data_IF_418803155388
#
_entry.id   IF_418803155388
#
_cell.length_a   1.000
_cell.length_b   1.000
_cell.length_c   1.000
_cell.angle_alpha   90.00
_cell.angle_beta   90.00
_cell.angle_gamma   90.00
#
_symmetry.space_group_name_H-M   'P 1'
#
loop_
_entity.id
_entity.type
_entity.pdbx_description
1 polymer ?
#
# COMPACT_ATOMS: atom_id res chain seq x y z
N UNK A 1 57.17 20.25 37.69
CA UNK A 1 56.34 18.94 37.38
C UNK A 1 57.32 17.88 37.34
N UNK A 2 57.73 16.55 37.57
CA UNK A 2 58.45 15.80 37.44
C UNK A 2 58.09 15.45 35.93
N UNK A 3 59.37 15.21 35.05
CA UNK A 3 59.97 14.53 33.71
C UNK A 3 58.72 13.21 33.43
N UNK A 4 59.08 12.27 34.23
CA UNK A 4 58.26 11.17 34.50
C UNK A 4 56.67 11.65 34.14
N UNK A 5 55.94 12.57 34.73
CA UNK A 5 54.39 13.20 34.61
C UNK A 5 54.73 13.54 33.22
N UNK A 6 55.36 14.28 32.82
CA UNK A 6 54.99 15.24 31.18
C UNK A 6 55.44 13.85 30.20
N UNK A 7 56.48 13.36 30.21
CA UNK A 7 56.33 11.62 29.38
C UNK A 7 54.86 10.66 29.14
N UNK A 8 54.26 10.40 30.67
CA UNK A 8 53.59 9.93 30.65
C UNK A 8 52.00 10.59 29.99
N UNK A 9 51.83 12.06 30.64
CA UNK A 9 50.81 12.82 29.74
C UNK A 9 50.79 12.83 28.17
N UNK A 10 52.15 13.17 27.37
CA UNK A 10 52.39 12.88 26.55
C UNK A 10 52.05 11.54 25.39
N UNK A 11 52.21 9.99 26.26
CA UNK A 11 52.25 9.05 25.87
C UNK A 11 50.45 9.07 25.77
N UNK A 12 49.99 9.20 27.02
CA UNK A 12 48.42 9.13 26.98
C UNK A 12 48.03 9.55 26.03
N UNK A 13 48.19 11.36 25.56
CA UNK A 13 47.71 11.92 24.75
C UNK A 13 47.84 11.30 23.40
N UNK A 14 48.96 10.86 23.00
CA UNK A 14 49.15 10.30 21.65
C UNK A 14 48.46 9.18 21.50
N UNK A 15 48.10 8.18 22.65
CA UNK A 15 47.35 7.03 22.64
C UNK A 15 45.69 7.02 22.34
N UNK A 16 45.71 8.59 23.09
CA UNK A 16 43.90 8.52 22.91
C UNK A 16 43.06 9.47 22.22
N UNK A 17 44.05 10.35 21.15
CA UNK A 17 43.90 10.56 20.00
C UNK A 17 44.03 9.81 18.80
N UNK A 18 44.66 8.77 18.91
CA UNK A 18 44.33 7.55 17.81
C UNK A 18 43.67 6.72 18.04
N UNK A 19 42.98 6.50 18.98
CA UNK A 19 41.89 5.79 19.53
C UNK A 19 41.12 6.08 18.96
N UNK A 20 40.66 8.01 19.42
CA UNK A 20 39.45 8.73 19.43
C UNK A 20 39.71 8.62 17.71
N UNK A 21 40.60 9.24 16.71
CA UNK A 21 40.69 8.89 14.71
C UNK A 21 40.35 7.77 14.42
N UNK A 22 40.43 6.14 14.77
CA UNK A 22 40.06 5.39 14.79
C UNK A 22 38.57 4.99 14.79
N UNK A 23 38.52 4.95 15.90
CA UNK A 23 36.36 5.02 16.42
C UNK A 23 35.93 5.70 15.69
N UNK A 24 35.65 7.06 15.30
CA UNK A 24 35.32 8.17 14.72
C UNK A 24 35.17 7.97 13.37
N UNK A 25 36.22 7.33 12.56
CA UNK A 25 36.54 6.77 11.15
C UNK A 25 35.62 5.64 11.10
N UNK A 26 35.66 4.61 11.80
CA UNK A 26 34.79 3.56 12.02
C UNK A 26 33.34 4.00 12.06
N UNK A 27 33.09 4.71 13.19
CA UNK A 27 31.81 5.41 13.49
C UNK A 27 31.13 5.74 12.00
N UNK A 28 31.86 6.77 11.12
CA UNK A 28 31.20 7.79 10.45
C UNK A 28 30.83 6.92 8.96
N UNK A 29 32.17 5.60 9.06
CA UNK A 29 31.96 4.55 7.72
C UNK A 29 30.72 3.65 7.96
N UNK A 30 30.50 3.10 9.28
CA UNK A 30 29.82 1.87 9.16
C UNK A 30 28.01 2.92 9.44
N UNK A 31 27.97 3.91 10.03
CA UNK A 31 26.81 4.84 10.02
C UNK A 31 26.26 5.38 8.29
N UNK A 32 27.23 5.38 7.07
CA UNK A 32 27.10 5.52 5.75
C UNK A 32 26.77 4.52 4.86
N UNK A 33 27.57 3.17 5.68
CA UNK A 33 26.86 1.92 5.02
C UNK A 33 25.74 1.72 4.97
N UNK A 34 25.20 1.56 6.43
CA UNK A 34 24.22 1.23 7.08
C UNK A 34 22.90 2.48 6.72
N UNK A 35 22.98 3.61 6.39
CA UNK A 35 21.96 4.35 6.01
C UNK A 35 22.23 3.78 4.55
N UNK A 36 22.85 4.07 3.42
CA UNK A 36 22.84 3.77 2.04
C UNK A 36 21.42 2.28 2.06
N UNK A 37 22.15 1.25 2.87
CA UNK A 37 21.95 -0.03 2.22
C UNK A 37 20.63 -0.39 2.51
N UNK A 38 19.84 0.37 3.77
CA UNK A 38 18.79 1.08 4.27
C UNK A 38 17.79 0.99 3.53
N UNK A 39 18.27 2.69 2.86
CA UNK A 39 17.82 3.52 2.18
C UNK A 39 17.19 2.55 0.76
N UNK A 40 18.23 1.99 -0.12
CA UNK A 40 18.64 1.13 -1.24
C UNK A 40 17.26 -0.17 -0.87
N UNK A 41 17.47 -0.27 0.14
CA UNK A 41 16.44 -2.07 0.32
C UNK A 41 14.90 -1.22 0.77
N UNK A 42 14.64 0.46 1.36
CA UNK A 42 13.15 0.65 1.54
C UNK A 42 12.74 0.82 -0.05
N UNK A 43 13.66 1.58 -0.91
CA UNK A 43 13.11 2.18 -2.15
C UNK A 43 12.99 0.71 -2.94
N UNK A 44 13.47 -0.24 -2.92
CA UNK A 44 12.98 -1.83 -3.82
C UNK A 44 12.13 -1.80 -2.96
N UNK A 45 11.92 -2.48 -1.99
CA UNK A 45 10.60 -3.16 -1.44
C UNK A 45 9.19 -1.74 -1.24
N UNK A 46 9.52 -0.39 -1.58
CA UNK A 46 8.54 0.70 -1.78
C UNK A 46 8.22 0.03 -3.24
N UNK A 47 9.15 -0.03 -4.41
CA UNK A 47 8.99 -0.03 -5.86
C UNK A 47 8.34 -1.24 -6.14
N UNK A 48 8.37 -2.46 -5.19
CA UNK A 48 7.65 -3.24 -5.64
C UNK A 48 6.15 -3.06 -5.18
N UNK A 49 5.73 -2.87 -3.82
CA UNK A 49 4.76 -2.54 -2.98
C UNK A 49 3.98 -2.04 -4.44
N UNK A 50 4.78 -0.75 -5.16
CA UNK A 50 4.13 0.29 -6.05
C UNK A 50 3.02 -0.50 -7.41
N UNK A 51 4.46 -1.47 -7.54
CA UNK A 51 3.74 -2.29 -8.46
C UNK A 51 2.72 -3.47 -8.68
N UNK A 52 2.69 -4.05 -7.03
CA UNK A 52 2.20 -5.15 -7.36
C UNK A 52 0.66 -4.49 -6.75
N UNK A 53 0.88 -3.19 -6.59
CA UNK A 53 -0.28 -2.11 -6.63
C UNK A 53 -0.98 -2.22 -7.39
N UNK A 54 -0.34 -1.57 -8.35
CA UNK A 54 -0.62 -1.11 -9.65
C UNK A 54 -1.34 -2.47 -10.77
N UNK A 55 -0.38 -3.70 -10.29
CA UNK A 55 -1.14 -4.94 -11.54
C UNK A 55 -2.16 -5.21 -10.46
N UNK A 56 -2.31 -5.38 -9.25
CA UNK A 56 -3.84 -5.45 -8.64
C UNK A 56 -5.17 -4.58 -9.13
N UNK A 57 -4.57 -3.20 -9.21
CA UNK A 57 -5.71 -2.23 -9.21
C UNK A 57 -6.17 -2.50 -11.08
N UNK A 58 -5.03 -2.58 -12.05
CA UNK A 58 -5.58 -3.10 -13.01
C UNK A 58 -6.48 -5.02 -13.21
N UNK A 59 -6.13 -5.73 -12.58
CA UNK A 59 -6.84 -7.28 -12.56
C UNK A 59 -8.32 -6.60 -11.62
N UNK A 60 -8.53 -5.24 -10.92
CA UNK A 60 -9.82 -5.68 -10.34
C UNK A 60 -10.34 -4.52 -11.22
N UNK A 61 -10.01 -3.45 -12.33
CA UNK A 61 -10.48 -3.06 -12.96
C UNK A 61 -11.14 -3.30 -14.39
N UNK A 62 -10.35 -4.49 -14.96
CA UNK A 62 -10.71 -5.54 -15.68
C UNK A 62 -11.68 -6.62 -15.44
N UNK A 63 -11.85 -6.83 -13.85
CA UNK A 63 -13.33 -7.59 -13.39
C UNK A 63 -14.05 -7.14 -13.41
N UNK A 64 -14.12 -5.62 -12.88
CA UNK A 64 -15.46 -4.50 -12.87
C UNK A 64 -16.35 -4.45 -14.55
N UNK A 65 -14.87 -4.24 -15.09
CA UNK A 65 -15.17 -3.72 -16.57
C UNK A 65 -15.83 -5.27 -16.89
N UNK A 66 -15.30 -6.27 -16.92
CA UNK A 66 -16.27 -7.91 -17.38
C UNK A 66 -17.91 -7.73 -16.56
N UNK A 67 -17.49 -7.41 -15.39
CA UNK A 67 -18.86 -7.60 -14.49
C UNK A 67 -20.01 -6.55 -15.31
N UNK A 68 -19.44 -5.12 -15.43
CA UNK A 68 -20.21 -4.14 -16.30
C UNK A 68 -20.56 -4.83 -17.74
N UNK A 69 -19.95 -5.37 -18.58
CA UNK A 69 -20.05 -5.91 -20.31
C UNK A 69 -21.00 -7.01 -19.51
N UNK A 70 -21.20 -7.50 -18.41
CA UNK A 70 -22.22 -8.66 -18.20
C UNK A 70 -23.62 -8.88 -18.76
N UNK A 71 -24.31 -9.48 -19.09
CA UNK A 71 -25.47 -9.76 -19.24
C UNK A 71 -26.44 -9.16 -17.88
N UNK A 72 -25.86 -10.03 -16.41
CA UNK A 72 -26.83 -9.36 -15.59
C UNK A 72 -26.71 -7.52 -15.10
N UNK A 73 -25.45 -7.22 -15.63
CA UNK A 73 -25.55 -5.95 -15.54
C UNK A 73 -26.36 -5.13 -16.58
N UNK A 74 -25.97 -5.52 -18.04
CA UNK A 74 -27.23 -5.12 -19.03
C UNK A 74 -28.59 -5.22 -18.67
N UNK A 75 -29.32 -6.42 -17.70
CA UNK A 75 -30.48 -6.79 -17.36
C UNK A 75 -30.50 -5.86 -16.06
N UNK A 76 -30.03 -5.27 -15.00
CA UNK A 76 -30.27 -4.32 -14.36
C UNK A 76 -30.48 -2.67 -14.73
N UNK A 77 -29.71 -2.28 -15.93
CA UNK A 77 -29.66 -1.33 -16.55
C UNK A 77 -30.90 -1.22 -17.21
N UNK A 78 -31.70 -1.92 -17.81
CA UNK A 78 -33.00 -2.07 -18.52
C UNK A 78 -33.57 -2.45 -17.44
N UNK A 79 -34.00 -2.65 -16.41
CA UNK A 79 -34.91 -2.74 -15.76
C UNK A 79 -35.12 -1.24 -14.72
N UNK A 80 -33.82 -0.40 -14.69
CA UNK A 80 -34.07 0.65 -13.93
C UNK A 80 -34.84 1.90 -14.93
N UNK A 81 -34.13 1.42 -16.41
CA UNK A 81 -34.29 2.85 -17.04
C UNK A 81 -36.24 2.45 -17.39
N UNK A 82 -37.17 1.64 -16.66
CA UNK A 82 -38.26 1.51 -16.59
C UNK A 82 -38.60 2.37 -15.64
N UNK A 83 -40.05 2.89 -16.15
CA UNK A 83 -41.09 4.33 -15.19
C UNK A 83 -41.66 3.63 -14.24
N UNK A 84 -41.37 2.50 -13.13
CA UNK A 84 -41.20 1.84 -12.30
C UNK A 84 -39.86 1.02 -12.45
N UNK A 85 -38.80 0.96 -11.80
CA UNK A 85 -37.97 0.04 -11.56
C UNK A 85 -38.23 -0.83 -10.00
N UNK A 86 -38.13 -1.99 -10.22
CA UNK A 86 -38.07 -3.23 -9.32
C UNK A 86 -36.63 -2.93 -8.62
N UNK A 87 -36.44 -2.01 -7.53
CA UNK A 87 -34.47 -2.58 -7.12
C UNK A 87 -34.75 -3.44 -6.40
N UNK A 88 -35.91 -4.16 -5.82
CA UNK A 88 -35.69 -5.13 -4.47
C UNK A 88 -35.51 -6.63 -5.30
N UNK A 89 -36.21 -6.81 -6.47
CA UNK A 89 -35.18 -7.96 -7.55
C UNK A 89 -33.47 -7.82 -7.42
N UNK A 90 -33.01 -6.97 -7.49
CA UNK A 90 -31.86 -6.91 -7.08
C UNK A 90 -31.09 -6.23 -5.96
N UNK A 91 -31.32 -6.63 -5.09
CA UNK A 91 -30.81 -5.78 -3.85
C UNK A 91 -29.76 -7.23 -3.68
N UNK A 92 -29.50 -8.53 -3.76
CA UNK A 92 -28.34 -9.54 -3.64
C UNK A 92 -27.67 -9.65 -4.77
N UNK A 93 -27.84 -8.96 -5.78
CA UNK A 93 -26.86 -9.17 -7.10
C UNK A 93 -25.66 -8.86 -7.20
N UNK A 94 -25.13 -7.29 -6.08
CA UNK A 94 -24.17 -6.72 -6.02
C UNK A 94 -23.00 -8.55 -5.20
N UNK A 95 -23.78 -8.67 -4.55
CA UNK A 95 -23.38 -10.05 -3.06
C UNK A 95 -23.27 -11.00 -4.16
N UNK A 96 -23.75 -11.74 -4.77
CA UNK A 96 -23.41 -12.69 -5.56
C UNK A 96 -22.43 -12.10 -6.65
N UNK A 97 -22.07 -11.53 -7.17
CA UNK A 97 -21.47 -11.02 -8.07
C UNK A 97 -20.00 -11.08 -7.60
N UNK A 98 -19.67 -10.25 -6.11
CA UNK A 98 -18.72 -10.26 -5.14
C UNK A 98 -18.27 -11.50 -4.84
N UNK A 99 -18.66 -12.15 -4.28
CA UNK A 99 -18.48 -13.45 -4.13
C UNK A 99 -18.14 -14.27 -5.13
N UNK A 100 -18.77 -14.06 -6.50
CA UNK A 100 -18.02 -15.13 -7.97
C UNK A 100 -16.98 -14.23 -8.56
N UNK A 101 -16.33 -13.40 -8.26
CA UNK A 101 -15.35 -12.29 -8.60
C UNK A 101 -14.34 -12.08 -7.89
N UNK A 102 -14.77 -12.84 -6.58
CA UNK A 102 -13.74 -12.37 -5.68
C UNK A 102 -13.55 -10.98 -5.20
N UNK A 103 -14.39 -9.65 -5.59
CA UNK A 103 -13.97 -8.68 -4.39
C UNK A 103 -14.96 -8.27 -3.79
N UNK A 104 -14.34 -7.82 -2.71
CA UNK A 104 -14.89 -7.48 -1.08
C UNK A 104 -15.88 -6.07 -1.42
N UNK A 105 -15.54 -5.47 -2.16
CA UNK A 105 -16.47 -4.44 -2.79
C UNK A 105 -17.19 -4.30 -4.09
N UNK A 106 -18.40 -4.24 -4.06
CA UNK A 106 -19.10 -3.52 -5.48
C UNK A 106 -20.66 -2.82 -4.78
N UNK A 107 -21.05 -2.08 -6.00
CA UNK A 107 -22.09 -1.34 -5.98
C UNK A 107 -22.84 -1.16 -7.30
N UNK A 108 -23.68 -1.24 -6.89
CA UNK A 108 -24.38 -0.81 -8.38
C UNK A 108 -25.41 0.63 -8.29
N UNK A 109 -25.25 1.28 -9.17
CA UNK A 109 -25.68 2.81 -8.86
C UNK A 109 -26.50 3.10 -10.06
N UNK A 110 -27.36 3.85 -9.93
CA UNK A 110 -28.15 4.49 -11.09
C UNK A 110 -27.48 5.91 -11.52
N UNK A 111 -28.14 6.49 -12.31
CA UNK A 111 -27.99 7.15 -13.14
C UNK A 111 -27.50 9.10 -12.19
N UNK A 112 -28.40 8.54 -11.05
CA UNK A 112 -28.22 9.83 -10.27
C UNK A 112 -27.76 9.29 -9.15
N UNK A 113 -27.20 8.35 -8.92
CA UNK A 113 -25.87 7.63 -8.08
C UNK A 113 -27.31 7.12 -6.82
N UNK A 114 -27.69 6.85 -7.12
CA UNK A 114 -28.96 6.18 -5.88
C UNK A 114 -27.85 4.57 -6.43
N UNK A 115 -27.76 4.21 -4.71
CA UNK A 115 -27.61 2.55 -5.04
C UNK A 115 -28.45 1.47 -4.69
N UNK A 116 -28.45 0.67 -5.65
CA UNK A 116 -29.20 -0.47 -6.23
C UNK A 116 -28.89 -1.61 -5.25
N UNK A 117 -28.03 -2.36 -5.18
CA UNK A 117 -27.40 -3.16 -4.94
C UNK A 117 -25.90 -3.16 -4.24
N UNK A 118 -25.54 -3.47 -2.79
CA UNK A 118 -24.44 -3.60 -2.48
C UNK A 118 -23.51 -5.03 -1.53
N UNK A 119 -22.37 -5.06 -2.03
CA UNK A 119 -22.13 -6.01 -1.53
C UNK A 119 -21.50 -6.01 0.06
N UNK A 120 -20.60 -4.77 0.44
CA UNK A 120 -20.90 -4.77 1.56
C UNK A 120 -21.79 -4.27 2.66
N UNK A 121 -22.75 -3.53 1.97
CA UNK A 121 -23.90 -3.17 3.01
C UNK A 121 -24.98 -3.69 2.37
N UNK A 122 -25.69 -4.37 2.69
CA UNK A 122 -26.87 -5.26 2.23
C UNK A 122 -28.17 -4.81 3.16
N UNK A 123 -28.98 -4.02 1.99
CA UNK A 123 -29.85 -2.97 2.56
C UNK A 123 -29.67 -1.64 3.11
N UNK A 124 -28.74 -0.99 2.87
CA UNK A 124 -28.59 0.56 3.86
C UNK A 124 -29.05 1.70 2.72
N UNK A 125 -30.27 1.69 1.97
CA UNK A 125 -30.87 2.23 0.59
C UNK A 125 -32.49 2.30 0.98
#
# INVERSE_FOLDING_TARGET
MSFRRKLLAVFGLTVFVSVAAVTWIVSISTRRTFERANEERTAALVAQFHHEFNRRGEEVAQRVEAIARSDNATRIALAINRSAPDYGAYLNEAKSLAQSQRLDFIEFVDSQGTIISSAQWPGKF
#
